data_IF_100127397054
#
_entry.id   IF_100127397054
#
_cell.length_a   1.000
_cell.length_b   1.000
_cell.length_c   1.000
_cell.angle_alpha   90.00
_cell.angle_beta   90.00
_cell.angle_gamma   90.00
#
_symmetry.space_group_name_H-M   'P 1'
#
loop_
_entity.id
_entity.type
_entity.pdbx_description
1 polymer ?
#
# COMPACT_ATOMS: atom_id res chain seq x y z
N UNK A 1 22.57 61.75 12.22
CA UNK A 1 23.32 59.75 12.27
C UNK A 1 21.85 59.14 12.87
N UNK A 2 21.35 58.41 12.82
CA UNK A 2 20.87 57.21 13.36
C UNK A 2 19.80 56.87 12.17
N UNK A 3 19.91 55.62 11.54
CA UNK A 3 18.67 54.95 10.86
C UNK A 3 18.18 54.16 11.80
N UNK A 4 17.39 52.99 11.31
CA UNK A 4 16.41 52.00 11.95
C UNK A 4 14.90 52.45 12.63
N UNK A 5 13.89 51.75 12.25
CA UNK A 5 13.98 50.33 11.30
C UNK A 5 12.22 49.98 11.42
N UNK A 6 11.97 50.26 9.60
CA UNK A 6 10.52 49.48 9.74
C UNK A 6 10.11 48.06 10.03
N UNK A 7 9.83 47.84 10.85
CA UNK A 7 9.41 46.19 10.83
C UNK A 7 8.00 46.19 10.28
N UNK A 8 8.46 45.07 9.19
CA UNK A 8 7.62 44.45 8.09
C UNK A 8 7.07 43.08 8.90
N UNK A 9 5.89 42.91 9.70
CA UNK A 9 5.30 42.35 9.70
C UNK A 9 4.36 41.50 8.83
N UNK A 10 5.04 40.66 7.89
CA UNK A 10 4.16 39.88 6.85
C UNK A 10 3.83 39.28 7.68
N UNK A 11 2.71 39.00 8.49
CA UNK A 11 2.10 37.53 8.61
C UNK A 11 1.67 36.48 7.68
N UNK A 12 2.29 35.47 7.26
CA UNK A 12 1.80 35.11 5.98
C UNK A 12 0.91 33.95 6.42
N UNK A 13 -0.56 34.92 5.96
CA UNK A 13 -1.70 34.08 5.81
C UNK A 13 -1.71 32.53 5.35
N UNK A 14 -1.75 31.55 5.62
CA UNK A 14 -2.32 30.83 5.33
C UNK A 14 -3.90 30.57 4.19
N UNK A 15 -3.48 30.66 2.97
CA UNK A 15 -4.29 30.65 2.30
C UNK A 15 -5.10 29.30 2.21
N UNK A 16 -6.18 29.24 3.05
CA UNK A 16 -7.16 28.06 2.70
C UNK A 16 -8.20 28.12 1.42
N UNK A 17 -7.00 27.45 0.75
CA UNK A 17 -8.01 27.79 -0.80
C UNK A 17 -8.57 26.43 -1.16
N UNK A 18 -10.04 27.16 -1.14
CA UNK A 18 -11.42 25.69 -1.57
C UNK A 18 -10.73 24.87 -3.00
N UNK A 19 -10.01 23.64 -2.18
CA UNK A 19 -9.48 23.03 -3.74
C UNK A 19 -10.80 22.07 -4.52
N UNK A 20 -11.89 22.35 -3.83
CA UNK A 20 -13.12 21.82 -4.76
C UNK A 20 -13.99 22.64 -5.64
N UNK A 21 -12.97 23.58 -6.53
CA UNK A 21 -12.97 24.47 -7.40
C UNK A 21 -12.35 23.87 -8.64
N UNK A 22 -10.88 23.47 -8.15
CA UNK A 22 -9.79 23.34 -9.52
C UNK A 22 -9.97 21.99 -10.26
N UNK A 23 -9.37 21.99 -11.84
CA UNK A 23 -9.08 20.75 -12.21
C UNK A 23 -8.54 19.46 -11.70
N UNK A 24 -9.17 18.69 -11.48
CA UNK A 24 -8.85 17.32 -10.72
C UNK A 24 -7.62 17.14 -10.49
N UNK A 25 -6.49 17.16 -11.88
CA UNK A 25 -5.68 16.93 -12.19
C UNK A 25 -4.55 18.32 -11.30
N UNK A 26 -4.73 19.45 -11.39
CA UNK A 26 -4.16 20.52 -11.14
C UNK A 26 -4.75 20.36 -9.43
N UNK A 27 -5.40 19.91 -8.69
CA UNK A 27 -5.73 19.40 -7.41
C UNK A 27 -5.13 18.82 -6.50
N UNK A 28 -4.82 17.63 -7.54
CA UNK A 28 -3.92 16.25 -7.28
C UNK A 28 -2.31 16.87 -7.25
N UNK A 29 -1.56 17.40 -8.13
CA UNK A 29 -0.62 17.99 -8.66
C UNK A 29 -0.19 19.24 -7.12
N UNK A 30 -1.75 20.01 -6.59
CA UNK A 30 -1.38 20.36 -5.44
C UNK A 30 -1.26 19.50 -3.77
N UNK A 31 -1.70 18.63 -4.13
CA UNK A 31 -1.53 18.17 -3.40
C UNK A 31 -0.31 17.25 -3.17
N UNK A 32 0.15 17.06 -3.89
CA UNK A 32 1.57 16.46 -4.28
C UNK A 32 2.40 17.24 -3.53
N UNK A 33 2.75 18.59 -3.96
CA UNK A 33 3.75 19.34 -3.68
C UNK A 33 3.41 19.60 -2.30
N UNK A 34 2.30 19.79 -1.94
CA UNK A 34 2.21 20.15 -0.15
C UNK A 34 2.63 19.09 0.27
N UNK A 35 2.41 18.17 0.17
CA UNK A 35 3.19 16.33 1.17
C UNK A 35 4.56 16.68 0.62
N UNK A 36 5.18 16.92 -0.50
CA UNK A 36 5.91 16.66 -0.76
C UNK A 36 7.23 18.03 0.10
N UNK A 37 6.21 19.12 0.03
CA UNK A 37 6.86 20.62 1.04
C UNK A 37 7.31 20.04 2.68
N UNK A 38 5.82 19.32 3.31
CA UNK A 38 6.06 19.32 4.14
C UNK A 38 7.04 18.08 4.80
N UNK A 39 7.23 16.92 3.53
CA UNK A 39 8.22 15.83 4.21
C UNK A 39 9.77 16.66 4.25
N UNK A 40 9.87 17.55 3.05
CA UNK A 40 10.67 18.48 3.40
C UNK A 40 11.37 19.23 4.10
N UNK A 41 10.63 19.26 5.17
CA UNK A 41 10.48 20.59 6.29
C UNK A 41 10.46 19.67 7.46
N UNK A 42 9.80 18.07 7.79
CA UNK A 42 9.85 17.19 8.70
C UNK A 42 8.53 17.16 9.28
N UNK A 43 7.46 18.03 8.40
CA UNK A 43 6.18 18.51 9.13
C UNK A 43 5.01 17.18 8.40
N UNK A 44 5.56 16.03 8.57
CA UNK A 44 4.66 15.06 7.89
C UNK A 44 4.19 14.18 9.34
N UNK A 45 2.82 13.98 8.60
CA UNK A 45 2.02 12.94 9.80
C UNK A 45 2.87 12.03 9.70
N UNK A 46 3.16 11.30 11.08
CA UNK A 46 3.76 10.04 11.02
C UNK A 46 3.33 8.67 11.01
N UNK A 47 1.84 8.77 10.77
CA UNK A 47 1.01 7.46 10.74
C UNK A 47 1.22 7.52 8.62
N UNK A 48 1.05 8.70 8.01
CA UNK A 48 1.54 8.93 6.48
C UNK A 48 2.90 8.48 6.59
N UNK A 49 4.12 8.84 7.55
CA UNK A 49 4.93 8.53 7.26
C UNK A 49 5.21 6.79 7.27
N UNK A 50 5.04 6.33 8.44
CA UNK A 50 5.15 4.76 8.46
C UNK A 50 4.23 4.15 7.32
N UNK A 51 3.13 4.54 6.71
CA UNK A 51 2.48 3.68 6.07
C UNK A 51 3.79 4.06 4.64
N UNK A 52 4.13 4.90 4.37
CA UNK A 52 5.17 5.25 3.28
C UNK A 52 6.60 4.04 3.46
N UNK A 53 6.70 4.41 4.59
CA UNK A 53 8.21 3.25 4.73
C UNK A 53 7.30 2.37 5.01
N UNK A 54 6.54 1.46 4.90
CA UNK A 54 5.79 0.45 4.87
C UNK A 54 5.66 -0.01 3.33
N UNK A 55 5.22 0.52 2.45
CA UNK A 55 5.61 1.01 1.10
C UNK A 55 6.67 0.19 0.22
N UNK A 56 7.74 1.91 0.99
CA UNK A 56 8.72 1.39 0.32
C UNK A 56 9.65 0.06 0.62
N UNK A 57 9.68 -0.81 2.07
CA UNK A 57 10.10 -1.68 2.38
C UNK A 57 9.86 -2.83 2.09
N UNK A 58 8.68 -3.13 1.50
CA UNK A 58 8.27 -4.35 0.85
C UNK A 58 8.64 -4.13 -0.51
N UNK A 59 8.11 -3.13 -1.22
CA UNK A 59 8.02 -2.75 -2.79
C UNK A 59 9.62 -2.83 -2.92
N UNK A 60 10.30 -2.11 -2.33
CA UNK A 60 11.64 -1.84 -3.28
C UNK A 60 11.59 -0.59 -3.46
N UNK A 61 10.56 0.08 -3.83
CA UNK A 61 10.81 1.00 -4.75
C UNK A 61 11.25 2.44 -3.96
N UNK A 62 11.96 3.57 -4.45
CA UNK A 62 12.03 4.99 -4.40
C UNK A 62 11.24 5.36 -3.81
N UNK A 63 11.08 6.07 -2.70
CA UNK A 63 10.26 6.92 -1.92
C UNK A 63 9.38 8.59 -3.24
N UNK A 64 10.04 8.54 -3.81
CA UNK A 64 9.93 9.34 -5.23
C UNK A 64 8.57 8.71 -6.11
N UNK A 65 8.55 7.77 -6.46
CA UNK A 65 7.81 6.54 -6.83
C UNK A 65 6.79 5.50 -6.28
N UNK A 66 6.87 5.89 -4.84
CA UNK A 66 5.81 5.32 -4.15
C UNK A 66 4.90 6.27 -3.76
N UNK A 67 5.45 7.57 -3.89
CA UNK A 67 4.47 8.71 -3.77
C UNK A 67 3.48 9.09 -5.00
N UNK A 68 4.15 8.82 -6.39
CA UNK A 68 3.68 8.43 -7.71
C UNK A 68 2.52 7.70 -7.35
N UNK A 69 2.66 6.47 -7.24
CA UNK A 69 1.42 5.59 -6.98
C UNK A 69 0.66 6.46 -6.23
N UNK A 70 0.77 6.88 -4.78
CA UNK A 70 -0.15 7.44 -4.32
C UNK A 70 -0.65 8.14 -4.17
N UNK A 71 -0.20 9.61 -4.71
CA UNK A 71 -1.18 10.62 -5.35
C UNK A 71 -1.87 10.19 -6.53
N UNK A 72 -1.20 9.34 -7.27
CA UNK A 72 -2.10 9.31 -8.96
C UNK A 72 -3.37 8.37 -8.76
N UNK A 73 -3.32 7.54 -7.69
CA UNK A 73 -4.14 6.78 -7.85
C UNK A 73 -5.72 6.47 -6.84
N UNK A 74 -5.39 8.03 -6.15
CA UNK A 74 -6.48 8.14 -4.89
C UNK A 74 -6.27 7.65 -3.90
N UNK A 75 -5.09 6.94 -3.76
CA UNK A 75 -4.73 6.48 -2.43
C UNK A 75 -4.73 7.08 -1.56
N UNK A 76 -3.96 8.28 -1.16
CA UNK A 76 -3.94 9.03 -0.33
C UNK A 76 -5.37 9.73 0.74
N UNK A 77 -6.59 9.51 -0.09
CA UNK A 77 -7.45 9.74 0.90
C UNK A 77 -8.01 8.49 1.24
N UNK A 78 -7.56 6.94 0.79
CA UNK A 78 -8.23 5.92 1.28
C UNK A 78 -7.03 5.74 2.45
N UNK A 79 -5.61 6.17 2.43
CA UNK A 79 -4.93 5.75 3.62
C UNK A 79 -5.37 7.27 4.87
N UNK A 80 -5.38 8.00 4.88
CA UNK A 80 -6.06 9.19 5.68
C UNK A 80 -7.61 8.36 6.48
N UNK A 81 -8.54 7.84 5.34
CA UNK A 81 -9.50 7.29 6.23
C UNK A 81 -9.11 6.76 6.97
N UNK A 82 -8.09 5.69 7.05
CA UNK A 82 -7.68 4.85 7.78
C UNK A 82 -7.24 5.46 9.62
N UNK A 83 -7.61 6.65 9.22
CA UNK A 83 -6.55 7.30 10.80
C UNK A 83 -8.12 8.08 11.32
N UNK A 84 -9.21 8.06 10.66
CA UNK A 84 -10.58 9.12 11.05
C UNK A 84 -11.56 7.97 12.09
N UNK A 85 -11.94 8.57 13.07
CA UNK A 85 -13.05 7.56 13.95
C UNK A 85 -13.87 6.78 13.04
N UNK A 86 -14.22 5.36 13.26
CA UNK A 86 -15.27 4.83 11.82
C UNK A 86 -14.69 4.66 10.37
N UNK A 87 -13.41 5.10 10.39
CA UNK A 87 -13.30 4.94 8.91
C UNK A 87 -12.82 3.29 8.19
N UNK A 88 -11.51 3.76 7.82
CA UNK A 88 -11.04 1.88 6.87
C UNK A 88 -10.69 1.28 8.37
N UNK A 89 -10.96 -0.14 8.06
CA UNK A 89 -10.67 -0.94 9.26
C UNK A 89 -9.16 -1.96 8.15
N UNK A 90 -9.22 -1.71 7.26
CA UNK A 90 -8.08 -2.76 6.75
C UNK A 90 -7.75 -1.37 5.51
N UNK A 91 -6.12 -1.49 5.03
CA UNK A 91 -5.92 -1.38 3.84
C UNK A 91 -4.87 -2.61 3.12
N UNK A 92 -5.18 -2.68 1.80
CA UNK A 92 -4.60 -3.64 1.37
C UNK A 92 -3.89 -3.39 0.01
N UNK A 93 -2.69 -3.13 -0.31
CA UNK A 93 -2.21 -3.05 -1.56
C UNK A 93 -1.31 -4.16 -2.53
N UNK A 94 -1.75 -4.33 -3.42
CA UNK A 94 -0.80 -5.17 -4.73
C UNK A 94 0.74 -4.04 -5.55
N UNK A 95 1.48 -5.14 -5.54
CA UNK A 95 2.37 -4.29 -6.66
C UNK A 95 3.19 -5.64 -6.91
N UNK A 96 2.64 -5.88 -8.09
CA UNK A 96 2.49 -6.77 -9.06
C UNK A 96 2.66 -6.29 -10.40
N UNK A 97 2.68 -7.32 -11.13
CA UNK A 97 2.37 -7.04 -12.99
C UNK A 97 0.59 -6.83 -13.11
N UNK A 98 0.95 -5.16 -13.90
CA UNK A 98 -0.66 -5.42 -14.49
C UNK A 98 -0.24 -5.21 -15.98
N UNK A 99 -1.12 -5.58 -16.66
CA UNK A 99 -1.23 -5.54 -18.22
C UNK A 99 -1.78 -3.77 -18.32
N UNK A 100 -0.62 -3.36 -18.70
CA UNK A 100 -1.38 -1.95 -19.53
C UNK A 100 -1.84 -2.03 -20.55
N UNK A 101 -3.08 -1.54 -20.44
CA UNK A 101 -4.05 -1.30 -22.10
C UNK A 101 -3.21 0.02 -22.20
N UNK A 102 -2.19 -0.26 -23.69
CA UNK A 102 -1.77 0.73 -24.40
C UNK A 102 -3.11 1.44 -25.12
N UNK A 103 -3.31 2.52 -24.10
CA UNK A 103 -3.48 3.86 -24.41
C UNK A 103 -2.76 4.72 -25.08
N UNK A 104 -1.77 4.56 -24.43
CA UNK A 104 -0.86 5.89 -24.93
C UNK A 104 0.58 5.58 -25.62
N UNK A 105 0.33 4.64 -26.14
CA UNK A 105 1.52 4.15 -27.13
C UNK A 105 1.78 4.19 -28.56
N UNK A 106 0.36 5.23 -28.95
CA UNK A 106 0.62 5.70 -30.38
C UNK A 106 1.11 6.87 -31.10
N UNK A 107 2.40 7.52 -30.18
CA UNK A 107 3.12 8.88 -30.46
C UNK A 107 4.89 8.45 -30.53
N UNK A 108 5.14 7.37 -31.15
CA UNK A 108 6.09 7.08 -30.95
C UNK A 108 7.28 6.07 -32.17
N UNK A 109 5.91 5.87 -32.87
CA UNK A 109 6.65 4.86 -34.42
C UNK A 109 5.96 5.28 -35.45
N UNK A 110 6.33 6.84 -35.85
CA UNK A 110 5.76 7.24 -37.45
C UNK A 110 6.95 8.12 -38.14
N UNK A 111 8.18 8.21 -38.13
CA UNK A 111 9.40 8.68 -38.66
C UNK A 111 10.27 7.92 -39.21
N UNK A 112 10.61 6.41 -39.90
CA UNK A 112 11.42 5.75 -40.70
C UNK A 112 10.48 5.55 -41.92
N UNK A 113 10.54 5.90 -42.99
CA UNK A 113 10.55 5.43 -44.31
C UNK A 113 11.38 4.27 -44.46
N UNK A 114 10.91 3.05 -45.46
CA UNK A 114 11.89 2.63 -46.08
C UNK A 114 11.08 2.62 -47.44
N UNK A 115 11.85 2.87 -48.50
CA UNK A 115 11.99 2.57 -49.98
C UNK A 115 11.68 1.26 -50.34
N UNK A 116 10.38 0.64 -51.21
CA UNK A 116 10.65 -0.73 -52.27
C UNK A 116 11.26 -1.57 -51.84
N UNK A 117 10.23 -2.97 -52.07
CA UNK A 117 10.23 -3.81 -53.03
C UNK A 117 10.51 -5.38 -51.99
N UNK A 118 9.94 -5.95 -52.58
CA UNK A 118 10.49 -7.37 -52.56
C UNK A 118 9.71 -8.86 -51.40
N UNK A 119 8.46 -9.05 -51.11
CA UNK A 119 8.05 -10.34 -51.02
C UNK A 119 9.20 -11.56 -50.08
N UNK A 120 8.15 -12.26 -49.11
CA UNK A 120 8.27 -13.62 -48.96
C UNK A 120 9.46 -12.93 -47.55
N UNK A 121 9.04 -13.44 -46.41
CA UNK A 121 9.20 -14.24 -45.08
C UNK A 121 8.29 -14.56 -44.33
N UNK A 122 7.97 -15.48 -43.42
CA UNK A 122 6.84 -16.26 -42.90
C UNK A 122 6.22 -15.49 -41.61
N UNK A 123 4.35 -15.39 -41.68
CA UNK A 123 4.36 -14.66 -40.52
C UNK A 123 4.91 -15.12 -39.29
N UNK A 124 5.68 -15.35 -38.45
CA UNK A 124 5.67 -15.40 -37.21
C UNK A 124 4.77 -14.62 -36.70
N UNK A 125 3.92 -15.00 -36.09
CA UNK A 125 3.09 -14.73 -35.18
C UNK A 125 3.94 -14.51 -33.84
N UNK A 126 4.58 -13.58 -33.62
CA UNK A 126 5.38 -12.96 -32.19
C UNK A 126 3.94 -12.56 -31.52
N UNK A 127 3.41 -13.48 -30.10
CA UNK A 127 2.82 -13.22 -29.08
C UNK A 127 3.62 -12.01 -28.82
N UNK A 128 3.22 -10.60 -29.19
CA UNK A 128 4.28 -9.58 -28.40
C UNK A 128 3.10 -9.77 -27.36
N UNK A 129 3.93 -10.81 -26.63
CA UNK A 129 3.76 -10.40 -24.94
C UNK A 129 3.64 -8.54 -24.40
N UNK A 130 2.40 -8.33 -24.04
CA UNK A 130 2.55 -6.61 -23.59
C UNK A 130 3.54 -6.40 -22.59
N UNK A 131 4.30 -5.31 -22.56
CA UNK A 131 5.12 -5.03 -21.44
C UNK A 131 4.25 -5.29 -20.35
N UNK A 132 4.95 -5.87 -19.34
CA UNK A 132 4.42 -5.84 -18.07
C UNK A 132 5.02 -5.41 -17.08
N UNK A 133 4.41 -4.19 -16.70
CA UNK A 133 4.98 -3.18 -16.02
C UNK A 133 3.89 -3.43 -14.12
N UNK A 134 4.95 -3.63 -13.59
CA UNK A 134 4.59 -3.93 -12.06
C UNK A 134 3.53 -2.18 -11.63
N UNK A 135 2.57 -2.00 -10.77
CA UNK A 135 2.37 -1.58 -10.17
C UNK A 135 1.32 -1.50 -9.07
N UNK A 136 1.61 -0.30 -8.13
CA UNK A 136 1.27 -0.25 -6.68
C UNK A 136 0.04 0.19 -6.76
N UNK A 137 -1.11 -0.55 -6.39
CA UNK A 137 -2.34 -0.17 -6.26
C UNK A 137 -3.16 -0.52 -4.72
N UNK A 138 -4.34 -0.27 -4.63
CA UNK A 138 -5.34 -0.46 -3.25
C UNK A 138 -6.33 -1.51 -4.11
N UNK A 139 -6.30 -2.59 -3.47
CA UNK A 139 -7.39 -3.46 -3.63
C UNK A 139 -8.18 -3.69 -2.57
N UNK A 140 -9.48 -4.75 -2.99
CA UNK A 140 -10.14 -5.60 -1.34
C UNK A 140 -10.02 -6.92 -1.59
N UNK A 141 -9.27 -7.58 -2.49
CA UNK A 141 -8.53 -8.68 -2.46
C UNK A 141 -9.86 -9.81 -3.11
N UNK A 142 -11.11 -8.99 -3.74
CA UNK A 142 -11.93 -9.81 -4.55
C UNK A 142 -11.77 -10.08 -6.06
N UNK A 143 -11.14 -8.77 -6.54
CA UNK A 143 -11.49 -8.17 -7.95
C UNK A 143 -9.97 -8.50 -8.92
N UNK A 144 -9.25 -8.73 -7.99
CA UNK A 144 -8.02 -8.91 -7.96
C UNK A 144 -6.90 -10.43 -8.12
N UNK A 145 -6.53 -11.28 -8.40
CA UNK A 145 -5.68 -12.34 -7.93
C UNK A 145 -4.37 -11.48 -7.43
N UNK A 146 -3.78 -12.23 -6.69
CA UNK A 146 -2.66 -11.67 -5.86
C UNK A 146 -1.72 -12.90 -6.70
N UNK A 147 -0.92 -11.68 -7.23
CA UNK A 147 0.44 -12.35 -8.33
C UNK A 147 1.84 -11.90 -7.90
N UNK A 148 1.98 -10.73 -7.56
CA UNK A 148 3.34 -10.23 -6.92
C UNK A 148 2.94 -10.41 -5.57
N UNK A 149 3.24 -8.82 -4.66
CA UNK A 149 3.81 -8.68 -3.12
C UNK A 149 1.96 -8.08 -2.46
N UNK A 150 1.45 -8.64 -1.67
CA UNK A 150 0.79 -8.04 -0.81
C UNK A 150 0.87 -7.48 0.30
N UNK A 151 0.96 -6.58 0.95
CA UNK A 151 0.96 -5.22 1.46
C UNK A 151 0.03 -5.23 2.00
N UNK A 152 -0.48 -5.28 4.06
CA UNK A 152 -1.67 -4.52 4.31
C UNK A 152 -1.53 -3.77 5.83
N UNK A 153 -2.50 -3.50 6.00
CA UNK A 153 -2.49 -2.98 7.04
C UNK A 153 -4.29 -3.24 7.74
N UNK A 154 -4.12 -3.59 8.68
CA UNK A 154 -5.39 -3.78 10.01
C UNK A 154 -5.59 -3.22 11.07
N UNK A 155 -6.71 -2.32 11.46
CA UNK A 155 -6.84 -1.60 12.67
C UNK A 155 -7.45 -2.75 13.03
N UNK A 156 -6.88 -2.77 14.80
CA UNK A 156 -7.16 -3.26 16.01
C UNK A 156 -8.94 -2.46 16.31
N UNK A 157 -8.79 -1.13 16.69
CA UNK A 157 -9.79 -0.32 16.96
C UNK A 157 -10.31 1.02 16.16
N UNK A 158 -11.32 0.49 15.15
CA UNK A 158 -12.20 1.97 14.55
C UNK A 158 -12.76 2.43 15.31
N UNK A 159 -13.54 2.51 16.02
CA UNK A 159 -14.48 3.31 16.93
C UNK A 159 -13.57 5.12 17.50
N UNK A 160 -12.76 4.68 17.39
CA UNK A 160 -11.64 5.92 18.07
C UNK A 160 -10.71 6.70 16.68
N UNK A 161 -10.47 7.79 17.17
CA UNK A 161 -9.20 8.27 16.30
C UNK A 161 -8.16 7.27 16.60
N UNK A 162 -6.98 7.23 15.28
CA UNK A 162 -5.79 6.39 15.17
C UNK A 162 -4.53 7.62 15.88
N UNK A 163 -4.38 7.26 17.03
CA UNK A 163 -3.62 8.35 17.81
C UNK A 163 -2.26 8.58 17.36
N UNK A 164 -1.54 9.76 17.22
CA UNK A 164 -0.35 10.31 16.42
C UNK A 164 0.73 9.40 17.11
N UNK A 165 0.82 9.29 18.27
CA UNK A 165 1.63 8.44 18.89
C UNK A 165 1.42 7.10 19.39
N UNK A 166 2.23 6.39 19.60
CA UNK A 166 1.68 4.86 19.85
C UNK A 166 1.25 4.03 19.04
N UNK A 167 0.78 4.79 17.76
CA UNK A 167 -0.55 3.91 16.76
C UNK A 167 0.00 2.74 16.24
N UNK A 168 0.88 2.22 16.08
CA UNK A 168 1.70 1.41 15.98
C UNK A 168 1.16 0.13 16.62
N UNK A 169 0.57 0.10 18.18
CA UNK A 169 0.11 -0.99 18.85
C UNK A 169 -1.42 -1.16 18.42
N UNK A 170 -2.00 -0.73 18.04
CA UNK A 170 -2.84 -0.35 17.02
C UNK A 170 -3.54 -0.94 15.72
N UNK A 171 -2.55 -1.17 14.82
CA UNK A 171 -1.89 -2.03 14.10
C UNK A 171 -1.75 -3.29 13.77
N UNK A 172 -2.13 -3.90 13.09
CA UNK A 172 -1.69 -5.25 12.53
C UNK A 172 -1.01 -5.31 10.79
N UNK A 173 0.14 -4.74 10.74
CA UNK A 173 0.51 -4.93 9.18
C UNK A 173 1.59 -6.43 9.43
N UNK A 174 1.18 -6.48 7.65
CA UNK A 174 2.49 -7.79 7.47
C UNK A 174 2.24 -7.60 5.84
N UNK A 175 2.79 -8.37 5.10
CA UNK A 175 3.32 -8.66 3.65
C UNK A 175 3.10 -10.18 3.29
N UNK A 176 2.61 -10.57 2.08
CA UNK A 176 2.46 -11.83 1.50
C UNK A 176 3.23 -11.80 -0.22
N UNK A 177 4.13 -12.51 0.22
CA UNK A 177 4.97 -12.97 -1.53
C UNK A 177 4.41 -13.68 -2.19
N UNK A 178 3.76 -14.08 -3.45
CA UNK A 178 3.58 -14.82 -3.93
C UNK A 178 3.99 -15.07 -5.28
N UNK A 179 4.99 -14.50 -5.60
CA UNK A 179 5.85 -14.28 -6.95
C UNK A 179 7.02 -15.29 -6.91
N UNK A 180 7.63 -15.89 -5.24
CA UNK A 180 9.17 -16.91 -5.32
C UNK A 180 8.18 -18.55 -5.20
N UNK A 181 7.41 -18.51 -4.30
CA UNK A 181 7.01 -20.10 -4.25
C UNK A 181 5.12 -20.32 -3.86
N UNK A 182 4.50 -19.80 -4.47
CA UNK A 182 3.13 -19.11 -4.62
C UNK A 182 2.58 -18.86 -3.17
N UNK A 183 1.41 -18.50 -3.34
CA UNK A 183 0.40 -17.82 -2.08
C UNK A 183 0.16 -18.76 -1.45
N UNK A 184 -0.26 -20.26 -1.58
CA UNK A 184 -0.47 -21.21 -0.81
C UNK A 184 0.45 -21.93 -0.15
N UNK A 185 1.54 -21.69 -0.69
CA UNK A 185 3.02 -22.15 0.39
C UNK A 185 3.59 -21.00 0.92
N UNK A 186 3.37 -19.81 0.64
CA UNK A 186 3.58 -19.10 1.31
C UNK A 186 2.96 -18.74 2.93
N UNK A 187 1.23 -19.10 2.78
CA UNK A 187 0.21 -19.06 3.80
C UNK A 187 0.75 -20.33 4.95
N UNK A 188 0.89 -21.29 4.32
CA UNK A 188 0.99 -22.91 4.69
C UNK A 188 2.48 -22.34 5.75
N UNK A 189 3.56 -21.91 5.25
CA UNK A 189 4.31 -21.62 6.13
C UNK A 189 4.31 -20.55 6.94
N UNK A 190 3.26 -19.23 6.65
CA UNK A 190 3.42 -18.27 7.94
C UNK A 190 2.78 -19.20 9.34
N UNK A 191 1.69 -20.30 8.62
CA UNK A 191 1.21 -20.79 9.47
C UNK A 191 1.69 -21.49 10.58
N UNK A 192 2.48 -22.45 10.10
CA UNK A 192 3.78 -23.56 10.65
C UNK A 192 4.85 -23.02 11.20
N UNK A 193 5.37 -21.76 10.73
CA UNK A 193 6.62 -21.28 11.62
C UNK A 193 6.12 -19.95 12.54
N UNK A 194 5.13 -19.48 11.91
CA UNK A 194 4.85 -17.86 12.92
C UNK A 194 3.81 -18.27 14.17
N UNK A 195 2.16 -18.63 13.42
CA UNK A 195 1.12 -18.95 13.79
C UNK A 195 0.99 -20.03 14.97
N UNK A 196 1.50 -21.62 14.30
CA UNK A 196 1.21 -22.29 15.35
C UNK A 196 2.51 -21.96 16.22
N UNK A 197 3.53 -21.68 16.40
CA UNK A 197 4.67 -21.82 17.77
C UNK A 197 4.08 -20.68 18.54
N UNK A 198 3.68 -19.37 17.83
CA UNK A 198 2.99 -18.49 18.70
C UNK A 198 2.33 -18.89 19.66
N UNK A 199 0.98 -19.63 19.32
CA UNK A 199 0.47 -20.20 20.04
C UNK A 199 0.28 -21.65 20.60
N UNK A 200 1.29 -22.15 20.56
CA UNK A 200 1.86 -23.30 21.30
C UNK A 200 2.49 -22.96 22.46
N UNK A 201 3.04 -22.24 23.06
CA UNK A 201 3.29 -21.72 23.95
C UNK A 201 2.23 -20.71 25.34
N UNK A 202 1.79 -21.33 25.98
CA UNK A 202 0.59 -20.64 26.92
C UNK A 202 1.17 -19.45 27.15
N UNK A 203 0.43 -18.12 26.98
CA UNK A 203 0.99 -16.85 27.38
C UNK A 203 0.06 -15.99 28.82
N UNK A 204 0.29 -15.11 29.47
CA UNK A 204 0.38 -14.57 30.76
C UNK A 204 -1.46 -14.32 30.61
N UNK A 205 -1.61 -13.81 28.91
CA UNK A 205 -2.93 -13.68 28.62
C UNK A 205 -4.33 -14.76 28.23
N UNK A 206 -3.64 -15.49 28.21
CA UNK A 206 -4.75 -17.19 28.29
C UNK A 206 -5.43 -17.57 29.39
N UNK A 207 -5.37 -16.65 30.50
CA UNK A 207 -6.05 -16.90 31.51
C UNK A 207 -7.82 -16.52 31.38
N UNK A 208 -9.03 -17.05 31.36
CA UNK A 208 -10.29 -16.89 31.07
C UNK A 208 -10.21 -15.15 31.94
N UNK A 209 -10.40 -14.37 30.86
CA UNK A 209 -11.05 -12.85 31.24
C UNK A 209 -12.43 -12.91 31.06
N UNK A 210 -13.15 -11.90 31.56
CA UNK A 210 -14.53 -11.36 31.87
C UNK A 210 -14.88 -11.60 30.31
N UNK A 211 -13.97 -10.81 29.40
CA UNK A 211 -14.17 -11.00 27.67
C UNK A 211 -13.99 -11.66 26.82
N UNK A 212 -12.98 -12.91 27.59
CA UNK A 212 -12.85 -14.25 26.88
C UNK A 212 -12.66 -15.40 27.67
N UNK A 213 -13.50 -16.06 28.05
CA UNK A 213 -13.77 -17.00 29.30
C UNK A 213 -13.22 -18.02 28.53
N UNK A 214 -13.47 -18.31 27.41
CA UNK A 214 -13.34 -19.54 26.27
C UNK A 214 -11.40 -19.54 25.65
N UNK A 215 -10.84 -18.68 25.87
CA UNK A 215 -9.99 -18.06 25.38
C UNK A 215 -8.68 -19.69 25.06
N UNK A 216 -8.32 -20.02 26.65
CA UNK A 216 -7.85 -21.79 26.14
C UNK A 216 -8.48 -22.76 26.00
N UNK A 217 -9.70 -22.87 26.09
CA UNK A 217 -10.15 -24.29 25.25
C UNK A 217 -10.39 -24.31 23.97
N UNK A 218 -10.64 -22.59 23.05
CA UNK A 218 -10.51 -22.42 21.77
C UNK A 218 -8.77 -22.65 21.59
N UNK A 219 -8.11 -22.30 22.11
CA UNK A 219 -6.63 -22.33 21.49
C UNK A 219 -6.06 -23.84 21.45
N UNK A 220 -6.76 -24.64 22.47
CA UNK A 220 -6.81 -26.07 23.07
C UNK A 220 -7.11 -26.68 21.51
N UNK A 221 -8.35 -26.44 20.65
CA UNK A 221 -8.92 -27.03 19.47
C UNK A 221 -7.98 -26.02 18.41
N UNK A 222 -7.62 -25.22 18.55
CA UNK A 222 -7.56 -24.53 17.05
C UNK A 222 -6.14 -25.20 16.49
N UNK A 223 -5.09 -25.08 17.69
CA UNK A 223 -3.55 -25.80 17.20
C UNK A 223 -3.62 -27.15 16.52
N UNK A 224 -4.35 -28.36 16.88
CA UNK A 224 -5.00 -29.43 15.55
C UNK A 224 -5.23 -29.14 14.47
N UNK A 225 -6.44 -27.64 14.53
CA UNK A 225 -6.79 -27.66 13.49
C UNK A 225 -5.53 -26.91 12.04
N UNK A 226 -4.87 -25.93 12.89
CA UNK A 226 -3.75 -25.29 11.97
C UNK A 226 -2.88 -26.42 11.38
N UNK A 227 -2.50 -27.17 12.47
CA UNK A 227 -1.79 -28.46 11.88
C UNK A 227 -2.41 -28.96 10.91
N UNK A 228 -3.41 -29.40 10.97
CA UNK A 228 -4.66 -30.38 10.17
C UNK A 228 -4.55 -29.82 8.62
N UNK A 229 -4.71 -28.09 8.80
CA UNK A 229 -4.79 -27.61 7.37
C UNK A 229 -3.60 -27.23 7.25
N UNK A 230 -2.28 -26.92 7.81
CA UNK A 230 -0.85 -27.19 6.92
C UNK A 230 -0.84 -28.19 6.72
N UNK A 231 -1.42 -29.34 6.84
CA UNK A 231 -1.16 -30.90 6.57
C UNK A 231 -1.94 -31.32 4.83
N UNK A 232 -2.97 -30.45 5.02
CA UNK A 232 -3.61 -30.81 3.44
C UNK A 232 -2.80 -29.93 2.54
N UNK A 233 -1.98 -28.64 3.13
CA UNK A 233 -1.17 -27.91 1.67
C UNK A 233 -0.08 -28.25 1.35
N UNK A 234 0.51 -29.46 2.20
CA UNK A 234 1.66 -30.22 1.77
C UNK A 234 1.67 -31.23 0.36
#
# INVERSE_FOLDING_TARGET
>A
MLLSNTEDDTESKEQDVDLTSLPLNEALQRRREECERKARRGEMDPRLEFTFQLLIDHTGLPRNSVMDYVFESNMLDQINELFLPHGRSKLMWFYQDVEVEDTESFEMAVQLKPTNSSRNLQRRLSIMSKPKKKKLFLTDGWEVGLTGICIYIIRLNTTKQLPEEGFHKDLICGTLDAEKKGLVKSIAKIIEYVFIPALAIPQTGDEPSEDQPDCPLIKSQLLPELRSFCSCLK
#
